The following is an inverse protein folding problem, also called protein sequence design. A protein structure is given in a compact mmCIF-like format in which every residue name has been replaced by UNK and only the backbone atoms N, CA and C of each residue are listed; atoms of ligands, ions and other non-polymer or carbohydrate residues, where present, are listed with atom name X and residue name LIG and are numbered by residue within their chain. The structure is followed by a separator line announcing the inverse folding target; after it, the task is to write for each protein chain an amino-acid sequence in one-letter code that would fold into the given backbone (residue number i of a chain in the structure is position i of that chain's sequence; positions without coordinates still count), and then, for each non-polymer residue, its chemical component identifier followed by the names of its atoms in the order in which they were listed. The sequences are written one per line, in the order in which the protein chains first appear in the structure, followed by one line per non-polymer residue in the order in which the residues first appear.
data_IF_451152999513
#
_entry.id   IF_451152999513
#
_cell.length_a   1.000
_cell.length_b   1.000
_cell.length_c   1.000
_cell.angle_alpha   90.00
_cell.angle_beta   90.00
_cell.angle_gamma   90.00
#
_symmetry.space_group_name_H-M   'P 1'
#
loop_
_entity.id
_entity.type
_entity.pdbx_description
1 polymer ?
#
# COMPACT_ATOMS: atom_id res chain seq x y z
N UNK A 1 22.87 -0.47 13.50
CA UNK A 1 23.49 0.41 12.53
C UNK A 1 22.77 0.54 11.37
N UNK A 2 22.45 1.94 11.02
CA UNK A 2 21.31 2.79 10.28
C UNK A 2 22.22 2.38 8.94
N UNK A 3 21.73 1.60 7.73
CA UNK A 3 21.98 1.83 6.21
C UNK A 3 22.21 3.36 6.04
N UNK A 4 23.50 3.76 6.10
CA UNK A 4 23.94 5.23 5.23
C UNK A 4 23.50 5.23 4.08
N UNK A 5 21.84 5.14 3.63
CA UNK A 5 21.71 5.62 1.96
C UNK A 5 22.71 6.63 1.32
N UNK A 6 24.00 7.02 1.33
CA UNK A 6 25.01 8.01 0.69
C UNK A 6 24.96 7.79 -0.03
N UNK A 7 25.30 6.21 -0.72
CA UNK A 7 26.11 5.49 -1.87
C UNK A 7 25.39 4.59 -2.65
N UNK A 8 23.79 5.17 -3.22
CA UNK A 8 23.47 4.46 -4.52
C UNK A 8 23.99 5.30 -5.34
N UNK A 9 24.86 5.06 -6.21
CA UNK A 9 25.74 5.52 -7.14
C UNK A 9 24.46 6.12 -8.07
N UNK A 10 24.55 7.67 -8.74
CA UNK A 10 23.84 8.24 -9.08
C UNK A 10 24.06 7.68 -10.76
N UNK A 11 24.35 7.42 -10.69
CA UNK A 11 24.20 6.16 -12.19
C UNK A 11 22.70 5.19 -12.35
N UNK A 12 22.97 4.68 -10.93
CA UNK A 12 21.77 3.98 -10.81
C UNK A 12 20.05 4.09 -10.73
N UNK A 13 19.72 5.58 -10.14
CA UNK A 13 19.20 6.68 -10.17
C UNK A 13 18.49 6.80 -10.99
N UNK A 14 17.78 5.86 -12.20
CA UNK A 14 17.15 6.06 -12.99
C UNK A 14 16.07 7.19 -13.30
N UNK A 15 15.06 7.03 -12.72
CA UNK A 15 13.78 8.07 -12.46
C UNK A 15 14.30 9.71 -12.37
N UNK A 16 14.26 10.63 -13.27
CA UNK A 16 14.44 11.60 -13.55
C UNK A 16 12.59 12.67 -13.31
N UNK A 17 12.83 13.24 -12.03
CA UNK A 17 11.78 14.03 -11.67
C UNK A 17 11.30 15.63 -12.75
N UNK A 18 11.33 15.69 -13.54
CA UNK A 18 11.04 17.04 -14.52
C UNK A 18 10.15 18.14 -13.47
N UNK A 19 9.64 17.65 -12.69
CA UNK A 19 8.59 18.88 -12.04
C UNK A 19 8.49 18.58 -10.30
N UNK A 20 8.92 19.01 -9.38
CA UNK A 20 8.90 19.33 -8.31
C UNK A 20 7.46 19.51 -7.47
N UNK A 21 6.39 20.20 -8.35
CA UNK A 21 4.96 19.94 -7.70
C UNK A 21 4.65 19.21 -6.42
N UNK A 22 4.38 19.34 -5.84
CA UNK A 22 3.76 18.63 -4.29
C UNK A 22 2.53 17.74 -5.09
N UNK A 23 1.85 18.04 -6.08
CA UNK A 23 0.54 17.48 -6.04
C UNK A 23 0.63 16.01 -7.12
N UNK A 24 2.01 16.25 -8.30
CA UNK A 24 2.02 15.14 -9.30
C UNK A 24 3.26 15.37 -9.75
N UNK A 25 4.35 14.33 -9.91
CA UNK A 25 5.62 14.06 -10.51
C UNK A 25 5.91 13.68 -11.59
N UNK A 26 5.97 14.24 -12.67
CA UNK A 26 6.00 13.72 -13.70
C UNK A 26 7.84 13.06 -14.11
N UNK A 27 7.65 11.98 -14.58
CA UNK A 27 8.86 11.40 -14.72
C UNK A 27 9.35 10.92 -16.32
N UNK A 28 10.23 10.90 -16.24
CA UNK A 28 11.23 10.77 -17.71
C UNK A 28 11.85 9.88 -18.10
N UNK A 29 11.81 8.66 -18.54
CA UNK A 29 13.05 7.65 -19.24
C UNK A 29 13.83 8.22 -19.49
N UNK A 30 14.93 7.41 -19.04
CA UNK A 30 16.20 7.58 -18.79
C UNK A 30 17.17 6.73 -20.06
N UNK A 31 18.25 6.88 -21.31
CA UNK A 31 18.51 6.14 -21.89
C UNK A 31 19.31 5.43 -21.49
N UNK A 32 19.26 3.92 -21.70
CA UNK A 32 20.07 3.23 -21.25
C UNK A 32 21.65 3.06 -21.44
N UNK A 33 22.23 2.99 -20.36
CA UNK A 33 23.53 3.53 -19.77
C UNK A 33 24.36 2.40 -19.05
N UNK A 34 25.17 1.80 -19.86
CA UNK A 34 25.80 0.69 -19.55
C UNK A 34 27.07 1.35 -18.07
N UNK A 35 26.83 0.88 -16.81
CA UNK A 35 27.49 1.13 -15.88
C UNK A 35 27.91 -0.47 -14.79
N UNK A 36 29.96 -0.52 -15.59
CA UNK A 36 30.29 -1.72 -15.42
C UNK A 36 29.64 -2.68 -16.38
N UNK A 37 29.35 -3.93 -16.05
CA UNK A 37 28.61 -5.30 -17.25
C UNK A 37 27.29 -5.06 -16.75
N UNK A 38 26.45 -3.83 -16.17
CA UNK A 38 24.74 -3.75 -15.90
C UNK A 38 24.61 -2.67 -16.45
N UNK A 39 23.53 -2.96 -17.48
CA UNK A 39 22.83 -2.09 -18.11
C UNK A 39 21.44 -1.22 -17.38
N UNK A 40 21.58 -0.32 -17.23
CA UNK A 40 20.87 0.91 -16.88
C UNK A 40 20.36 2.32 -17.18
N UNK A 41 18.57 2.36 -17.31
CA UNK A 41 18.11 2.74 -18.00
C UNK A 41 16.69 2.79 -17.47
N UNK A 42 15.39 3.35 -18.13
CA UNK A 42 13.99 3.20 -17.86
C UNK A 42 13.37 3.43 -19.50
N UNK A 43 12.79 2.58 -19.65
CA UNK A 43 11.44 2.64 -21.25
C UNK A 43 10.64 3.21 -20.65
N UNK A 44 9.83 4.08 -21.61
CA UNK A 44 8.65 4.63 -21.19
C UNK A 44 7.27 3.87 -20.52
N UNK A 45 7.63 2.83 -20.78
CA UNK A 45 6.55 1.52 -20.40
C UNK A 45 7.52 1.10 -18.58
N UNK A 46 8.89 1.05 -18.62
CA UNK A 46 9.20 1.53 -17.75
C UNK A 46 8.95 2.13 -16.11
N UNK A 47 8.53 3.26 -17.26
CA UNK A 47 8.14 4.43 -15.88
C UNK A 47 6.59 4.52 -15.98
N UNK A 48 6.20 3.98 -17.04
CA UNK A 48 4.42 3.65 -16.96
C UNK A 48 3.81 2.93 -15.30
N UNK A 49 5.09 1.17 -15.64
CA UNK A 49 4.42 0.24 -14.34
C UNK A 49 5.17 0.83 -13.42
N UNK A 50 6.34 1.83 -12.92
CA UNK A 50 6.99 2.04 -12.16
C UNK A 50 5.81 3.19 -10.98
N UNK A 51 5.29 4.29 -12.02
CA UNK A 51 4.44 5.20 -11.37
C UNK A 51 3.16 4.71 -10.99
N UNK A 52 2.24 3.19 -11.64
CA UNK A 52 1.50 2.71 -11.40
C UNK A 52 1.31 1.59 -10.43
N UNK A 53 2.18 0.62 -11.04
CA UNK A 53 2.41 -1.04 -10.18
C UNK A 53 3.85 -0.86 -10.15
N UNK A 54 4.37 -0.67 -9.29
CA UNK A 54 6.27 -1.18 -9.37
C UNK A 54 6.66 -2.46 -9.39
N UNK A 55 5.89 -3.26 -8.81
CA UNK A 55 5.66 -5.05 -8.72
C UNK A 55 5.13 -5.82 -9.78
N UNK A 56 4.58 -4.59 -10.50
CA UNK A 56 3.64 -5.58 -11.35
C UNK A 56 4.18 -6.65 -11.94
N UNK A 57 5.11 -6.68 -12.32
CA UNK A 57 5.68 -8.05 -12.72
C UNK A 57 5.77 -9.07 -12.09
N UNK A 58 5.52 -9.49 -10.71
CA UNK A 58 5.40 -10.66 -9.64
C UNK A 58 3.76 -10.88 -9.68
N UNK A 59 3.48 -10.20 -11.20
CA UNK A 59 1.48 -11.05 -10.98
C UNK A 59 0.64 -10.51 -9.33
N UNK A 60 1.19 -9.40 -9.02
CA UNK A 60 0.56 -8.80 -7.44
C UNK A 60 -1.39 -8.78 -7.78
N UNK A 61 -1.06 -8.38 -8.53
CA UNK A 61 -2.98 -7.50 -9.22
C UNK A 61 -3.90 -9.26 -8.77
N UNK A 62 -3.20 -10.66 -9.35
CA UNK A 62 -4.06 -11.62 -9.35
C UNK A 62 -3.89 -12.08 -7.72
N UNK A 63 -3.25 -11.48 -6.90
CA UNK A 63 -3.39 -12.41 -5.50
C UNK A 63 -3.89 -10.98 -4.87
N UNK A 64 -3.97 -10.19 -4.64
CA UNK A 64 -4.45 -8.67 -4.31
C UNK A 64 -6.02 -8.15 -4.58
N UNK A 65 -6.89 -7.73 -3.62
CA UNK A 65 -7.82 -7.27 -3.98
C UNK A 65 -8.25 -5.76 -3.00
N UNK A 66 -8.74 -4.98 -3.50
CA UNK A 66 -9.07 -3.69 -3.12
C UNK A 66 -10.58 -4.17 -2.06
N UNK A 67 -10.66 -4.08 -1.01
CA UNK A 67 -11.90 -4.14 0.00
C UNK A 67 -12.19 -3.16 1.24
N UNK A 68 -12.77 -2.78 1.10
CA UNK A 68 -14.15 -1.97 1.78
C UNK A 68 -14.24 -2.75 3.43
N UNK A 69 -14.37 -1.48 3.74
CA UNK A 69 -14.91 -2.67 5.33
C UNK A 69 -15.88 -3.13 5.49
N UNK A 70 -17.27 -2.75 4.39
CA UNK A 70 -18.23 -3.82 4.59
C UNK A 70 -18.10 -5.26 3.57
N UNK A 71 -17.18 -5.25 2.68
CA UNK A 71 -16.32 -6.35 2.37
C UNK A 71 -15.60 -7.07 3.40
N UNK A 72 -15.09 -6.52 4.29
CA UNK A 72 -14.46 -7.28 5.15
C UNK A 72 -15.54 -8.01 6.34
N UNK A 73 -16.77 -7.56 5.96
CA UNK A 73 -17.40 -8.31 7.00
C UNK A 73 -17.97 -7.46 8.80
N UNK A 74 -16.62 -6.11 8.25
CA UNK A 74 -16.67 -5.30 9.39
C UNK A 74 -17.85 -4.35 9.60
N UNK A 75 -18.63 -4.37 10.51
CA UNK A 75 -19.34 -3.04 10.91
C UNK A 75 -19.52 -1.81 10.65
N UNK A 76 -20.16 -1.05 9.67
CA UNK A 76 -20.19 0.40 9.65
C UNK A 76 -19.57 1.04 10.92
N UNK A 77 -18.92 2.26 10.62
CA UNK A 77 -18.68 2.92 11.74
C UNK A 77 -19.41 4.25 12.13
N UNK A 78 -20.16 4.56 13.31
CA UNK A 78 -21.60 5.59 13.23
C UNK A 78 -20.78 6.68 12.77
N UNK A 79 -21.81 7.50 11.79
CA UNK A 79 -21.28 9.00 11.64
C UNK A 79 -21.82 9.95 13.11
N UNK A 80 -22.32 9.43 14.23
CA UNK A 80 -23.03 9.99 15.35
C UNK A 80 -21.79 10.44 16.07
N UNK A 81 -21.95 11.10 17.38
CA UNK A 81 -21.20 10.93 18.24
C UNK A 81 -22.15 10.02 19.70
N UNK A 82 -20.68 9.18 20.47
CA UNK A 82 -21.76 8.46 21.20
C UNK A 82 -22.24 8.98 22.58
N UNK A 83 -22.80 10.32 22.51
CA UNK A 83 -23.28 10.78 23.68
C UNK A 83 -23.95 12.37 23.11
N UNK A 84 -25.10 12.52 23.62
CA UNK A 84 -25.91 13.44 23.32
C UNK A 84 -25.64 14.77 24.63
N UNK A 85 -25.20 16.13 24.86
CA UNK A 85 -25.16 16.91 25.88
C UNK A 85 -25.75 17.98 25.55
N UNK A 86 -27.10 18.32 24.26
CA UNK A 86 -27.74 19.25 23.76
C UNK A 86 -28.35 19.94 25.47
N UNK A 87 -28.97 18.87 26.31
CA UNK A 87 -29.30 19.21 27.50
C UNK A 87 -28.56 19.47 28.65
N UNK A 88 -27.34 19.44 28.37
CA UNK A 88 -26.40 19.84 29.58
C UNK A 88 -26.51 21.41 29.62
N UNK A 89 -26.35 21.96 30.77
CA UNK A 89 -26.81 23.23 30.68
C UNK A 89 -25.09 24.12 30.75
N UNK A 90 -23.84 23.65 30.89
CA UNK A 90 -22.84 23.68 29.88
C UNK A 90 -22.69 23.87 28.40
N UNK A 91 -23.41 22.78 28.09
CA UNK A 91 -23.58 22.83 26.17
C UNK A 91 -24.65 24.17 25.71
N UNK A 92 -25.04 25.47 26.30
CA UNK A 92 -25.84 26.31 25.96
C UNK A 92 -25.13 27.13 25.08
N UNK A 93 -23.88 27.48 25.73
CA UNK A 93 -23.34 28.95 25.52
C UNK A 93 -22.80 28.32 23.93
N UNK A 94 -22.89 29.53 23.38
CA UNK A 94 -22.47 29.84 21.68
C UNK A 94 -20.92 28.98 21.66
N UNK A 95 -20.41 29.33 22.41
CA UNK A 95 -18.95 28.55 21.91
C UNK A 95 -18.64 26.65 22.32
N UNK A 96 -19.55 26.60 23.32
CA UNK A 96 -19.94 25.04 23.27
C UNK A 96 -20.89 24.40 22.14
N UNK A 97 -21.93 24.62 21.80
CA UNK A 97 -22.86 24.62 20.56
C UNK A 97 -21.76 24.23 19.60
N UNK A 98 -21.00 25.29 19.10
CA UNK A 98 -20.41 25.33 17.99
C UNK A 98 -19.17 24.69 18.13
N UNK A 99 -18.59 24.16 19.48
CA UNK A 99 -17.44 22.64 19.78
C UNK A 99 -18.43 21.73 19.55
N UNK A 100 -19.34 21.25 19.33
CA UNK A 100 -20.30 20.08 19.66
C UNK A 100 -20.48 19.62 17.89
N UNK A 101 -21.10 20.86 17.40
CA UNK A 101 -20.97 20.84 16.03
C UNK A 101 -19.83 20.41 15.25
N UNK A 102 -18.71 20.96 15.27
CA UNK A 102 -17.55 20.29 15.15
C UNK A 102 -17.13 19.26 15.60
N UNK A 103 -17.36 18.73 16.58
CA UNK A 103 -17.61 17.13 17.33
C UNK A 103 -18.67 16.41 16.09
N UNK A 104 -19.61 16.89 15.40
CA UNK A 104 -20.15 16.33 15.07
C UNK A 104 -19.72 15.83 13.84
N UNK A 105 -19.56 16.99 13.12
CA UNK A 105 -18.62 16.96 11.72
C UNK A 105 -17.69 16.36 11.22
N UNK A 106 -16.70 16.68 12.42
CA UNK A 106 -15.49 15.19 12.52
C UNK A 106 -15.63 14.35 12.83
N UNK A 107 -16.85 13.81 13.43
CA UNK A 107 -17.04 12.11 13.53
C UNK A 107 -17.74 11.54 11.96
N UNK A 108 -18.34 12.56 11.62
CA UNK A 108 -19.30 12.55 10.12
C UNK A 108 -17.97 12.34 9.19
N UNK A 109 -17.08 13.13 9.42
CA UNK A 109 -15.61 13.10 8.37
C UNK A 109 -14.72 11.87 8.48
N UNK A 110 -14.95 11.57 9.52
CA UNK A 110 -14.16 10.42 9.96
C UNK A 110 -14.76 8.93 9.76
N UNK A 111 -15.90 8.77 9.96
CA UNK A 111 -17.15 7.36 9.65
C UNK A 111 -16.81 7.43 7.97
N UNK A 112 -17.30 8.51 7.37
CA UNK A 112 -17.24 8.53 5.59
C UNK A 112 -15.44 7.95 5.36
N UNK A 113 -14.81 8.35 5.63
CA UNK A 113 -13.33 7.88 5.83
C UNK A 113 -13.41 6.68 5.63
N UNK A 114 -13.49 5.76 7.06
CA UNK A 114 -13.45 4.36 7.30
C UNK A 114 -14.22 3.59 6.72
N UNK A 115 -15.36 4.20 6.55
CA UNK A 115 -16.39 2.86 5.88
C UNK A 115 -16.63 2.97 4.05
N UNK A 116 -16.04 3.94 3.63
CA UNK A 116 -15.49 4.22 2.10
C UNK A 116 -14.26 3.61 1.85
N UNK A 117 -13.13 3.91 2.89
CA UNK A 117 -11.47 3.37 3.05
C UNK A 117 -11.49 2.16 2.39
N UNK A 118 -10.82 2.21 1.16
CA UNK A 118 -10.22 1.19 0.78
C UNK A 118 -9.12 0.70 1.26
N UNK A 119 -9.01 -0.95 1.70
CA UNK A 119 -7.55 -1.65 1.91
C UNK A 119 -7.39 -2.70 1.27
N UNK A 120 -5.63 -2.68 0.98
CA UNK A 120 -5.63 -3.73 -0.22
C UNK A 120 -5.48 -5.31 0.76
N UNK A 121 -5.78 -5.98 0.70
CA UNK A 121 -6.22 -7.26 1.58
C UNK A 121 -5.26 -8.24 0.09
N UNK A 122 -4.64 -9.39 0.66
CA UNK A 122 -4.47 -10.44 0.37
C UNK A 122 -6.10 -11.97 -0.03
N UNK A 123 -6.08 -12.12 -1.46
CA UNK A 123 -7.23 -13.07 -2.13
C UNK A 123 -6.44 -14.70 -1.33
N UNK A 124 -7.70 -14.89 -0.38
CA UNK A 124 -7.56 -16.44 0.38
C UNK A 124 -7.03 -15.86 1.51
N UNK A 125 -6.69 -15.14 1.87
CA UNK A 125 -6.29 -14.00 3.34
C UNK A 125 -7.04 -13.43 3.79
N UNK A 126 -8.32 -13.52 3.91
CA UNK A 126 -9.37 -12.77 4.29
C UNK A 126 -9.68 -12.77 5.62
N UNK A 127 -9.76 -12.68 6.70
CA UNK A 127 -9.96 -12.79 8.30
C UNK A 127 -10.98 -13.45 8.35
N UNK A 128 -12.46 -13.71 7.46
CA UNK A 128 -12.81 -15.05 7.58
C UNK A 128 -12.79 -16.76 7.22
N UNK A 129 -11.66 -16.04 6.18
CA UNK A 129 -11.02 -17.44 5.41
C UNK A 129 -10.07 -17.97 6.48
N UNK A 130 -9.18 -16.72 6.73
CA UNK A 130 -8.39 -17.27 7.88
C UNK A 130 -8.84 -17.81 9.12
N UNK A 131 -9.83 -17.58 9.88
CA UNK A 131 -10.41 -18.20 10.75
C UNK A 131 -10.99 -19.80 10.04
N UNK A 132 -11.55 -19.61 9.57
CA UNK A 132 -12.00 -20.54 8.64
C UNK A 132 -10.69 -22.38 8.55
N UNK A 133 -9.58 -21.68 8.20
CA UNK A 133 -8.30 -22.85 7.81
C UNK A 133 -7.59 -22.61 9.62
N UNK A 134 -8.14 -22.04 10.56
CA UNK A 134 -8.02 -22.27 12.20
C UNK A 134 -8.71 -23.37 12.44
N UNK A 135 -10.07 -23.23 12.55
CA UNK A 135 -10.95 -24.41 12.30
C UNK A 135 -10.95 -25.68 11.72
N UNK A 136 -10.68 -25.71 10.57
CA UNK A 136 -10.44 -26.67 9.91
C UNK A 136 -8.66 -26.39 9.14
N UNK A 137 -7.91 -27.36 9.85
CA UNK A 137 -6.45 -27.12 9.52
C UNK A 137 -6.24 -28.20 8.39
N UNK A 138 -7.26 -28.96 8.19
CA UNK A 138 -7.07 -30.52 7.01
C UNK A 138 -7.63 -29.57 5.44
N UNK A 139 -8.13 -28.35 5.15
CA UNK A 139 -9.16 -28.51 3.80
C UNK A 139 -7.86 -27.77 3.29
N UNK A 140 -8.44 -28.38 1.83
CA UNK A 140 -8.06 -28.40 0.73
C UNK A 140 -7.56 -27.26 0.20
N UNK A 141 -7.97 -26.02 0.44
CA UNK A 141 -7.91 -24.37 0.40
C UNK A 141 -6.66 -24.18 1.02
N UNK A 142 -6.24 -24.66 2.18
CA UNK A 142 -5.33 -23.94 3.12
C UNK A 142 -3.98 -24.61 2.41
N UNK A 143 -3.87 -25.43 1.92
CA UNK A 143 -2.79 -26.24 1.03
C UNK A 143 -2.71 -25.51 -0.43
N UNK A 144 -3.82 -24.87 -1.30
CA UNK A 144 -4.29 -24.28 -2.04
C UNK A 144 -2.83 -22.95 -2.10
N UNK A 145 -3.68 -22.08 -0.66
CA UNK A 145 -3.13 -21.05 -0.19
C UNK A 145 -1.75 -21.00 0.44
N UNK A 146 -0.77 -21.96 0.95
CA UNK A 146 0.01 -22.07 1.16
C UNK A 146 1.13 -22.25 -0.08
N UNK A 147 0.63 -22.95 -1.32
CA UNK A 147 1.32 -23.08 -2.29
C UNK A 147 1.27 -22.09 -3.14
N UNK A 148 0.18 -20.91 -3.21
CA UNK A 148 0.28 -19.82 -3.78
C UNK A 148 1.79 -18.61 -3.23
N UNK A 149 1.50 -19.20 -2.01
CA UNK A 149 2.30 -18.22 -0.73
C UNK A 149 3.78 -18.52 -1.42
N UNK A 150 3.95 -19.60 -0.98
CA UNK A 150 5.51 -20.14 -1.75
C UNK A 150 5.93 -19.63 -3.23
N UNK A 151 4.80 -19.98 -4.11
CA UNK A 151 5.20 -19.20 -5.53
C UNK A 151 5.62 -17.76 -5.22
N UNK A 152 4.76 -17.46 -4.63
CA UNK A 152 5.20 -16.12 -4.32
C UNK A 152 6.63 -15.40 -3.72
N UNK A 153 6.56 -16.06 -2.95
CA UNK A 153 8.17 -16.15 -1.81
C UNK A 153 9.27 -16.61 -2.62
N UNK A 154 9.49 -17.76 -3.79
CA UNK A 154 10.46 -18.06 -4.70
C UNK A 154 10.23 -16.85 -5.68
N UNK A 155 9.31 -16.24 -6.21
CA UNK A 155 9.73 -15.08 -6.84
C UNK A 155 9.89 -13.87 -6.54
N UNK A 156 9.94 -13.68 -5.10
CA UNK A 156 10.13 -12.06 -4.50
C UNK A 156 12.00 -12.94 -4.26
N UNK A 157 12.08 -13.74 -3.63
CA UNK A 157 13.74 -14.17 -3.88
C UNK A 157 14.13 -13.99 -5.14
N UNK A 158 13.91 -14.46 -6.19
CA UNK A 158 14.82 -14.22 -7.42
C UNK A 158 15.10 -12.83 -7.78
N UNK A 159 13.33 -12.23 -7.90
CA UNK A 159 13.90 -10.46 -8.50
C UNK A 159 14.75 -9.85 -6.90
N UNK A 160 15.11 -10.33 -5.59
CA UNK A 160 16.12 -10.07 -4.56
C UNK A 160 17.33 -10.66 -4.89
N UNK A 161 17.66 -11.94 -5.66
CA UNK A 161 18.92 -12.28 -5.94
C UNK A 161 19.51 -11.42 -7.52
N UNK A 162 18.06 -11.29 -8.09
CA UNK A 162 18.54 -10.15 -9.67
C UNK A 162 19.06 -9.06 -8.72
N UNK A 163 18.46 -8.06 -8.26
CA UNK A 163 18.72 -6.92 -7.93
C UNK A 163 20.50 -6.74 -6.86
N UNK A 164 20.55 -7.97 -6.20
CA UNK A 164 21.82 -8.15 -5.44
C UNK A 164 23.00 -8.09 -6.39
N UNK A 165 22.94 -8.76 -7.49
CA UNK A 165 23.99 -8.90 -8.35
C UNK A 165 24.06 -7.52 -9.13
N UNK A 166 22.92 -6.59 -9.52
CA UNK A 166 23.27 -5.57 -10.11
C UNK A 166 23.97 -4.83 -9.21
N UNK A 167 23.96 -4.89 -7.96
CA UNK A 167 24.23 -3.60 -6.88
C UNK A 167 25.89 -3.93 -6.82
N UNK A 168 25.76 -5.48 -6.63
CA UNK A 168 27.32 -5.94 -6.17
C UNK A 168 28.37 -5.68 -7.71
N UNK A 169 27.83 -5.77 -8.93
CA UNK A 169 28.40 -5.16 -10.32
C UNK A 169 28.90 -3.75 -10.73
N UNK A 170 27.51 -2.69 -9.41
CA UNK A 170 27.79 -1.81 -9.57
C UNK A 170 28.89 -0.99 -8.85
N UNK A 171 29.52 -1.47 -7.77
CA UNK A 171 30.28 -1.48 -6.68
C UNK A 171 31.61 -1.63 -7.13
N UNK A 172 31.75 -2.35 -8.10
CA UNK A 172 33.12 -3.18 -8.82
C UNK A 172 33.39 -2.23 -9.92
#
# INVERSE_FOLDING_TARGET
EIPVFSTLPRKLITTRVSDYACDSRTLKPTKKIKVGNAEVGLTPEDVKVFGGNPLFALGLDKLLSAQTRQEQGMPPVSDKLSFNLNKHEAARSHIAISMLHRLEDDAKCYAEQANKGITMKMKMLYDDEIKKYVNDPTCKELEQVISVIQSLIKSLQSVQAQDKVKVETSHK
#
